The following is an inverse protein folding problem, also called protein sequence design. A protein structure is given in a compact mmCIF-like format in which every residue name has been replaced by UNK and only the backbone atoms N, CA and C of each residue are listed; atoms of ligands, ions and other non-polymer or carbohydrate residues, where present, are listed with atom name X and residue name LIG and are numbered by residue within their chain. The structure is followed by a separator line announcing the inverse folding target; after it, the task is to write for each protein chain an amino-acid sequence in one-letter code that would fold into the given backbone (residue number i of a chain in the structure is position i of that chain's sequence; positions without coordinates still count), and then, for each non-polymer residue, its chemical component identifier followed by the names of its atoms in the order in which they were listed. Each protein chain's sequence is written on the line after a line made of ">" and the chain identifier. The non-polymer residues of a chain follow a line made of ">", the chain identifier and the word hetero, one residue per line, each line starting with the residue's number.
data_IF_839095812973
#
_entry.id   IF_839095812973
#
_cell.length_a   1.000
_cell.length_b   1.000
_cell.length_c   1.000
_cell.angle_alpha   90.00
_cell.angle_beta   90.00
_cell.angle_gamma   90.00
#
_symmetry.space_group_name_H-M   'P 1'
#
loop_
_entity.id
_entity.type
_entity.pdbx_description
1 polymer ?
#
# COMPACT_ATOMS: atom_id res chain seq x y z
N UNK A 1 26.33 5.86 12.03
CA UNK A 1 26.21 6.62 10.69
C UNK A 1 26.58 6.00 9.38
N UNK A 2 27.35 4.87 9.72
CA UNK A 2 28.02 3.99 8.32
C UNK A 2 26.90 2.59 8.58
N UNK A 3 26.74 2.07 9.50
CA UNK A 3 25.37 0.88 9.70
C UNK A 3 24.12 0.72 8.41
N UNK A 4 23.55 2.34 9.57
CA UNK A 4 21.89 2.51 8.57
C UNK A 4 22.12 2.44 6.76
N UNK A 5 23.59 3.11 6.81
CA UNK A 5 23.40 2.67 4.90
C UNK A 5 23.52 2.23 4.29
N UNK A 6 23.90 0.54 5.15
CA UNK A 6 24.47 -1.10 4.81
C UNK A 6 22.89 -1.72 4.58
N UNK A 7 22.27 -1.63 5.87
CA UNK A 7 21.15 -2.27 6.11
C UNK A 7 19.89 -1.46 4.67
N UNK A 8 20.13 -0.24 4.25
CA UNK A 8 19.74 0.37 3.05
C UNK A 8 19.85 -0.47 1.54
N UNK A 9 21.09 -0.63 1.48
CA UNK A 9 21.90 -1.55 0.28
C UNK A 9 21.23 -2.63 0.37
N UNK A 10 20.77 -3.29 1.68
CA UNK A 10 20.84 -5.12 1.27
C UNK A 10 19.09 -5.03 0.82
N UNK A 11 18.63 -4.07 1.02
CA UNK A 11 17.06 -4.04 0.83
C UNK A 11 16.49 -3.90 -0.35
N UNK A 12 17.25 -2.80 -0.98
CA UNK A 12 17.35 -2.90 -2.35
C UNK A 12 18.00 -3.77 -3.47
N UNK A 13 19.00 -4.77 -3.19
CA UNK A 13 18.95 -5.96 -3.83
C UNK A 13 18.11 -7.15 -3.86
N UNK A 14 17.16 -7.41 -2.85
CA UNK A 14 16.64 -7.94 -2.37
C UNK A 14 14.33 -7.88 -2.98
N UNK A 15 14.25 -6.58 -3.38
CA UNK A 15 13.36 -6.21 -4.20
C UNK A 15 13.18 -6.38 -5.68
N UNK A 16 13.81 -7.03 -6.16
CA UNK A 16 14.33 -7.87 -7.37
C UNK A 16 14.10 -9.36 -7.89
N UNK A 17 14.24 -10.14 -6.98
CA UNK A 17 14.04 -11.43 -6.49
C UNK A 17 12.23 -11.68 -6.82
N UNK A 18 12.11 -11.79 -7.64
CA UNK A 18 10.38 -12.19 -7.79
C UNK A 18 10.56 -13.88 -6.88
N UNK A 19 10.32 -13.80 -5.48
CA UNK A 19 9.87 -14.77 -5.11
C UNK A 19 9.34 -15.89 -5.82
N UNK A 20 8.61 -15.88 -6.78
CA UNK A 20 8.28 -16.78 -7.79
C UNK A 20 9.55 -18.05 -8.02
N UNK A 21 10.46 -17.47 -8.31
CA UNK A 21 11.33 -18.46 -8.11
C UNK A 21 11.62 -19.61 -7.01
N UNK A 22 11.53 -19.32 -5.59
CA UNK A 22 11.56 -20.34 -4.89
C UNK A 22 10.24 -20.87 -4.20
N UNK A 23 8.64 -20.61 -4.43
CA UNK A 23 7.74 -20.70 -4.53
C UNK A 23 7.09 -20.54 -5.61
N UNK A 24 6.53 -21.63 -6.26
CA UNK A 24 6.32 -21.86 -7.29
C UNK A 24 4.53 -20.82 -7.57
N UNK A 25 4.35 -20.51 -8.46
CA UNK A 25 3.18 -19.49 -9.14
C UNK A 25 1.84 -19.77 -8.54
N UNK A 26 1.28 -19.30 -7.39
CA UNK A 26 -0.16 -19.45 -6.87
C UNK A 26 -1.22 -19.73 -7.26
N UNK A 27 -1.48 -20.55 -7.79
CA UNK A 27 -2.83 -21.59 -8.48
C UNK A 27 -3.69 -19.85 -8.57
N UNK A 28 -4.22 -20.38 -10.08
CA UNK A 28 -5.39 -19.06 -10.71
C UNK A 28 -6.64 -19.37 -9.80
N UNK A 29 -6.95 -18.48 -9.36
CA UNK A 29 -8.34 -18.61 -8.89
C UNK A 29 -9.17 -17.78 -9.26
N UNK A 30 -10.74 -17.94 -9.40
CA UNK A 30 -11.89 -17.61 -10.33
C UNK A 30 -13.02 -16.94 -9.27
N UNK A 31 -13.51 -16.01 -9.61
CA UNK A 31 -14.09 -14.82 -8.65
C UNK A 31 -16.03 -16.12 -8.43
N UNK A 32 -15.63 -15.94 -6.76
CA UNK A 32 -16.53 -16.95 -5.80
C UNK A 32 -18.28 -15.25 -6.35
N UNK A 33 -18.14 -14.55 -6.67
CA UNK A 33 -19.40 -13.42 -6.70
C UNK A 33 -19.01 -12.70 -7.63
N UNK A 34 -20.25 -12.29 -8.06
CA UNK A 34 -20.69 -11.24 -9.70
C UNK A 34 -19.70 -9.90 -8.94
N UNK A 35 -19.35 -9.31 -10.04
CA UNK A 35 -18.91 -7.88 -9.48
C UNK A 35 -20.43 -6.94 -8.95
N UNK A 36 -19.92 -6.12 -7.81
CA UNK A 36 -21.13 -5.85 -7.64
C UNK A 36 -20.72 -4.32 -7.74
N UNK A 37 -22.04 -3.68 -7.95
CA UNK A 37 -21.83 -1.57 -8.18
C UNK A 37 -21.43 -1.07 -6.59
N UNK A 38 -21.93 -1.45 -5.81
CA UNK A 38 -22.04 -1.02 -4.55
C UNK A 38 -20.57 -1.40 -4.13
N UNK A 39 -19.81 -2.15 -4.48
CA UNK A 39 -18.56 -2.67 -4.07
C UNK A 39 -17.76 -1.78 -4.59
N UNK A 40 -17.67 -1.70 -5.70
CA UNK A 40 -16.87 -0.40 -6.26
C UNK A 40 -17.26 0.77 -6.26
N UNK A 41 -18.25 1.34 -5.21
CA UNK A 41 -18.36 2.41 -5.06
C UNK A 41 -17.87 2.68 -3.79
N UNK A 42 -18.15 1.57 -3.09
CA UNK A 42 -17.14 1.68 -1.73
C UNK A 42 -15.93 1.96 -1.70
N UNK A 43 -15.06 1.22 -3.02
CA UNK A 43 -13.84 1.52 -3.19
C UNK A 43 -13.42 3.17 -3.69
N UNK A 44 -14.33 3.62 -4.12
CA UNK A 44 -14.17 5.00 -4.29
C UNK A 44 -14.38 6.17 -3.61
N UNK A 45 -15.33 5.54 -2.42
CA UNK A 45 -14.80 6.59 -1.15
C UNK A 45 -14.51 6.38 -0.20
N UNK A 46 -13.81 5.08 -0.26
CA UNK A 46 -12.61 5.22 0.78
C UNK A 46 -13.12 4.01 1.80
N UNK A 47 -14.79 3.68 1.60
CA UNK A 47 -15.11 2.61 2.63
C UNK A 47 -14.66 1.25 2.93
N UNK A 48 -13.95 0.97 4.09
CA UNK A 48 -13.37 -0.36 4.41
C UNK A 48 -14.26 -1.52 4.36
N UNK A 49 -15.61 -1.28 4.00
CA UNK A 49 -16.56 -2.62 3.80
C UNK A 49 -16.30 -3.31 1.97
N UNK A 50 -15.32 -2.03 1.27
CA UNK A 50 -14.94 -2.80 0.21
C UNK A 50 -14.14 -3.95 0.28
N UNK A 51 -13.32 -3.78 1.01
CA UNK A 51 -12.59 -5.19 1.43
C UNK A 51 -13.24 -6.17 1.84
N UNK A 52 -14.35 -6.39 2.42
CA UNK A 52 -15.48 -7.75 2.31
C UNK A 52 -15.86 -7.96 1.05
N UNK A 53 -15.91 -7.56 0.04
CA UNK A 53 -16.91 -7.54 -0.96
C UNK A 53 -15.28 -8.59 -1.93
N UNK A 54 -14.23 -7.64 -1.63
CA UNK A 54 -13.04 -7.69 -2.34
C UNK A 54 -12.58 -9.50 -1.79
N UNK A 55 -12.63 -10.02 -0.75
CA UNK A 55 -12.38 -11.12 0.10
C UNK A 55 -13.19 -11.70 -0.26
N UNK A 56 -14.86 -11.49 -0.55
CA UNK A 56 -16.00 -12.48 -0.67
C UNK A 56 -15.65 -13.04 -2.24
N UNK A 57 -15.52 -11.90 -3.11
CA UNK A 57 -15.22 -12.48 -4.95
C UNK A 57 -14.04 -13.57 -4.51
N UNK A 58 -12.92 -12.98 -4.11
CA UNK A 58 -11.50 -13.76 -4.50
C UNK A 58 -11.11 -14.00 -2.76
N UNK A 59 -11.86 -15.39 -2.73
CA UNK A 59 -11.47 -16.23 -1.36
C UNK A 59 -10.08 -16.94 -1.42
N UNK A 60 -8.88 -16.24 -1.11
CA UNK A 60 -7.64 -16.67 -0.38
C UNK A 60 -7.41 -17.58 0.32
N UNK A 61 -6.34 -18.62 0.96
CA UNK A 61 -5.94 -18.83 2.18
C UNK A 61 -5.71 -18.09 3.03
N UNK A 62 -5.45 -17.96 4.17
CA UNK A 62 -4.83 -17.13 5.14
C UNK A 62 -3.51 -16.82 4.79
N UNK A 63 -2.34 -18.03 4.14
CA UNK A 63 -1.89 -17.53 3.77
C UNK A 63 -0.94 -16.71 2.78
N UNK A 64 -2.19 -16.20 2.23
CA UNK A 64 -2.21 -15.12 0.94
C UNK A 64 -3.43 -14.12 1.15
N UNK A 65 -3.45 -13.89 2.44
CA UNK A 65 -4.96 -13.05 2.58
C UNK A 65 -4.39 -11.71 2.61
N UNK A 66 -4.00 -10.71 1.51
CA UNK A 66 -3.64 -9.16 1.89
C UNK A 66 -4.89 -8.25 2.35
N UNK A 67 -6.54 -8.69 1.88
CA UNK A 67 -7.68 -8.00 2.12
C UNK A 67 -8.33 -8.08 3.66
N UNK A 68 -8.01 -8.73 3.97
CA UNK A 68 -8.42 -9.06 5.76
C UNK A 68 -7.02 -8.61 6.55
N UNK A 69 -5.58 -9.31 5.94
CA UNK A 69 -4.65 -8.72 6.92
C UNK A 69 -4.36 -7.85 6.97
N UNK A 70 -3.64 -6.85 5.81
CA UNK A 70 -3.75 -5.34 5.81
C UNK A 70 -4.78 -4.68 5.39
N UNK A 71 -5.75 -5.05 4.10
CA UNK A 71 -6.36 -3.80 3.57
C UNK A 71 -7.52 -3.39 4.49
N UNK A 72 -8.53 -4.35 4.88
CA UNK A 72 -9.41 -4.08 6.03
C UNK A 72 -8.65 -3.65 7.55
N UNK A 73 -7.84 -4.55 7.80
CA UNK A 73 -7.39 -4.04 9.26
C UNK A 73 -6.91 -2.52 9.41
N UNK A 74 -5.52 -2.15 8.20
CA UNK A 74 -5.39 -0.80 8.63
C UNK A 74 -6.56 0.32 8.08
N UNK A 75 -7.07 -0.02 7.09
CA UNK A 75 -8.36 1.23 6.77
C UNK A 75 -9.32 1.11 7.98
N UNK A 76 -9.68 0.19 8.85
CA UNK A 76 -10.43 0.38 10.63
C UNK A 76 -9.81 0.96 11.12
N UNK A 77 -8.62 0.60 11.42
CA UNK A 77 -7.67 1.47 12.99
C UNK A 77 -7.45 3.02 11.83
N UNK A 78 -7.21 3.11 11.00
CA UNK A 78 -7.18 4.62 10.15
C UNK A 78 -8.39 5.59 10.45
N UNK A 79 -9.96 4.93 10.09
CA UNK A 79 -10.94 5.01 10.66
C UNK A 79 -11.41 4.78 11.76
N UNK A 80 -11.02 4.59 12.99
CA UNK A 80 -11.12 4.62 14.42
C UNK A 80 -10.25 5.75 14.92
N UNK A 81 -8.91 5.69 14.33
CA UNK A 81 -8.07 6.59 15.41
C UNK A 81 -8.19 8.03 14.35
N UNK A 82 -8.87 8.13 13.26
CA UNK A 82 -9.30 9.37 12.38
C UNK A 82 -9.22 10.56 13.32
N UNK A 83 -9.97 10.97 14.44
CA UNK A 83 -10.04 12.28 15.57
C UNK A 83 -8.47 12.37 16.24
N UNK A 84 -8.05 11.49 15.89
CA UNK A 84 -6.39 11.12 16.81
C UNK A 84 -5.49 12.55 15.88
N UNK A 85 -5.87 12.04 14.40
CA UNK A 85 -5.19 12.89 13.77
C UNK A 85 -5.06 14.58 13.66
N UNK A 86 -4.09 15.07 13.27
CA UNK A 86 -4.22 16.37 12.54
C UNK A 86 -4.27 17.10 11.45
N UNK A 87 -5.18 17.46 10.62
CA UNK A 87 -5.34 17.65 9.42
C UNK A 87 -4.74 17.50 8.02
N UNK A 88 -3.26 16.80 8.24
CA UNK A 88 -1.99 16.13 7.49
C UNK A 88 -2.36 14.80 7.58
N UNK A 89 -2.57 14.12 8.88
CA UNK A 89 -2.91 12.94 9.26
C UNK A 89 -4.39 12.48 8.63
N UNK A 90 -5.29 12.99 9.11
CA UNK A 90 -6.78 13.03 8.14
C UNK A 90 -6.58 12.69 6.45
N UNK A 91 -6.09 13.95 6.15
CA UNK A 91 -6.20 14.06 4.60
C UNK A 91 -5.26 12.33 4.04
N UNK A 92 -4.18 12.59 4.77
CA UNK A 92 -3.63 11.09 4.50
C UNK A 92 -4.70 9.56 4.88
N UNK A 93 -4.57 9.58 6.19
CA UNK A 93 -6.45 8.56 6.23
C UNK A 93 -7.03 7.91 4.81
N UNK A 94 -7.45 9.18 4.52
CA UNK A 94 -8.51 9.21 3.02
C UNK A 94 -8.02 9.31 1.98
N UNK A 95 -7.18 10.53 1.98
CA UNK A 95 -6.86 9.62 0.43
C UNK A 95 -6.12 8.47 -0.09
N UNK A 96 -5.13 8.12 1.12
CA UNK A 96 -4.25 6.69 1.16
C UNK A 96 -5.49 5.30 0.55
N UNK A 97 -6.48 5.36 1.36
CA UNK A 97 -7.45 4.50 1.60
C UNK A 97 -8.00 5.02 0.28
N UNK A 98 -8.60 6.12 -0.47
CA UNK A 98 -9.41 5.93 -1.70
C UNK A 98 -8.01 5.38 -2.45
N UNK A 99 -7.07 5.67 -2.54
CA UNK A 99 -5.62 5.35 -3.46
C UNK A 99 -5.45 4.07 -3.43
N UNK A 100 -5.35 2.97 -2.53
CA UNK A 100 -5.05 1.28 -2.51
C UNK A 100 -6.74 0.42 -3.43
N UNK A 101 -7.96 1.25 -2.95
CA UNK A 101 -8.96 0.62 -2.68
C UNK A 101 -9.03 0.62 -4.55
N UNK A 102 -9.07 2.41 -4.89
CA UNK A 102 -8.91 2.56 -6.36
C UNK A 102 -8.12 1.42 -6.90
N UNK A 103 -6.59 1.08 -6.72
CA UNK A 103 -5.97 0.08 -7.23
C UNK A 103 -6.15 -0.52 -7.47
N UNK A 104 -6.96 -1.70 -6.29
CA UNK A 104 -7.41 -2.78 -6.66
C UNK A 104 -9.21 -3.11 -7.52
N UNK A 105 -9.38 -1.76 -7.85
CA UNK A 105 -10.47 -2.16 -8.73
C UNK A 105 -10.45 -3.04 -10.21
N UNK A 106 -9.32 -2.46 -10.59
CA UNK A 106 -8.85 -4.04 -12.02
C UNK A 106 -8.85 -5.22 -11.63
N UNK A 107 -8.18 -5.43 -9.95
CA UNK A 107 -8.19 -6.71 -9.96
C UNK A 107 -9.82 -7.81 -9.02
N UNK A 108 -10.33 -6.58 -8.63
CA UNK A 108 -11.82 -6.43 -8.57
C UNK A 108 -12.92 -7.00 -9.65
N UNK A 109 -12.49 -6.67 -10.95
CA UNK A 109 -13.13 -6.55 -12.27
C UNK A 109 -12.44 -7.97 -12.47
N UNK A 110 -11.40 -8.31 -12.59
CA UNK A 110 -10.94 -9.62 -13.08
C UNK A 110 -11.80 -10.62 -13.45
N UNK A 111 -11.63 -11.31 -14.49
CA UNK A 111 -12.19 -12.76 -14.71
C UNK A 111 -11.69 -13.75 -13.58
N UNK A 112 -10.18 -13.55 -13.55
CA UNK A 112 -9.20 -14.44 -12.81
C UNK A 112 -8.12 -13.60 -12.06
N UNK A 113 -7.43 -14.44 -10.92
CA UNK A 113 -6.54 -13.89 -10.19
C UNK A 113 -5.40 -14.75 -9.83
N UNK A 114 -4.60 -14.61 -9.17
CA UNK A 114 -3.64 -15.35 -8.05
C UNK A 114 -3.21 -14.41 -6.84
N UNK A 115 -3.74 -15.48 -5.80
CA UNK A 115 -3.56 -15.23 -4.73
C UNK A 115 -2.07 -13.90 -4.04
N UNK A 116 -0.93 -15.38 -4.26
CA UNK A 116 0.35 -14.55 -3.92
C UNK A 116 0.34 -13.23 -4.87
N UNK A 117 0.03 -13.01 -6.23
CA UNK A 117 0.20 -12.38 -7.08
C UNK A 117 -0.89 -10.61 -6.24
N UNK A 118 -1.92 -10.57 -6.09
CA UNK A 118 -3.06 -10.12 -5.47
C UNK A 118 -2.50 -9.57 -3.88
N UNK A 119 -1.80 -10.35 -3.56
CA UNK A 119 -0.91 -9.80 -2.16
C UNK A 119 0.26 -8.96 -2.22
N UNK A 120 1.22 -9.95 -3.39
CA UNK A 120 2.59 -8.74 -3.54
C UNK A 120 2.43 -7.57 -4.31
N UNK A 121 0.81 -7.68 -5.43
CA UNK A 121 0.49 -6.22 -5.61
C UNK A 121 -0.05 -5.22 -4.61
N UNK A 122 -0.84 -5.79 -3.78
CA UNK A 122 -1.09 -4.85 -2.47
C UNK A 122 -0.23 -4.27 -1.58
N UNK A 123 0.71 -5.57 -1.23
CA UNK A 123 2.18 -4.78 -0.34
C UNK A 123 2.25 -3.55 -0.76
N UNK A 124 2.77 -3.73 -2.59
CA UNK A 124 3.25 -2.62 -3.67
C UNK A 124 2.79 -1.66 -3.59
N UNK A 125 1.03 -1.27 -3.43
CA UNK A 125 0.27 -0.41 -4.26
C UNK A 125 0.04 0.18 -2.21
N UNK A 126 0.28 -0.25 -1.40
CA UNK A 126 0.06 0.16 0.05
C UNK A 126 1.20 1.05 0.15
N UNK A 127 2.38 0.85 0.03
CA UNK A 127 3.71 1.78 -0.03
C UNK A 127 3.06 3.00 -0.80
N UNK A 128 3.16 2.88 -2.37
CA UNK A 128 2.72 3.41 -2.98
C UNK A 128 1.92 4.38 -2.63
N UNK A 129 1.09 4.15 -2.12
CA UNK A 129 -0.19 4.77 -2.01
C UNK A 129 -0.24 5.74 -0.77
N UNK A 130 0.45 4.98 0.34
CA UNK A 130 0.62 6.16 1.70
C UNK A 130 1.76 6.97 1.42
N UNK A 131 3.05 6.62 0.57
CA UNK A 131 3.86 7.84 0.49
C UNK A 131 3.28 8.66 -0.53
N UNK A 132 2.61 8.60 -1.52
CA UNK A 132 2.24 9.85 -2.82
C UNK A 132 0.89 10.41 -1.80
N UNK A 133 0.26 9.80 -1.02
CA UNK A 133 -0.99 10.56 -0.78
C UNK A 133 -0.42 10.84 1.27
N UNK A 134 0.02 11.87 1.15
CA UNK A 134 0.35 12.28 2.42
C UNK A 134 1.23 11.82 3.38
N UNK A 135 1.17 10.76 3.23
CA UNK A 135 2.04 9.86 4.73
C UNK A 135 3.51 10.60 4.95
N UNK A 136 4.73 10.60 4.48
CA UNK A 136 5.82 11.44 4.43
C UNK A 136 5.96 12.40 5.14
N UNK A 137 4.53 13.35 5.15
CA UNK A 137 4.47 14.66 5.49
C UNK A 137 3.68 14.38 7.23
N UNK A 138 2.46 13.75 7.21
CA UNK A 138 1.67 12.81 7.92
C UNK A 138 2.70 12.45 9.61
N UNK A 139 3.45 11.65 9.07
CA UNK A 139 4.31 10.90 9.72
C UNK A 139 5.22 12.10 10.71
N UNK A 140 5.08 13.11 10.79
CA UNK A 140 6.05 14.21 11.39
C UNK A 140 5.49 14.13 12.71
N UNK A 141 4.28 14.72 12.56
CA UNK A 141 3.28 15.12 13.40
C UNK A 141 2.23 14.21 14.51
N UNK A 142 1.85 12.91 13.69
CA UNK A 142 1.47 12.26 13.62
C UNK A 142 1.81 10.88 14.19
N UNK A 143 3.06 10.93 14.79
CA UNK A 143 3.68 9.40 14.81
C UNK A 143 2.77 8.85 15.90
N UNK A 144 2.54 9.34 17.27
CA UNK A 144 1.98 8.43 18.19
C UNK A 144 0.55 7.84 18.28
N UNK A 145 0.01 8.63 17.13
CA UNK A 145 -1.59 8.09 16.65
C UNK A 145 -1.28 6.58 15.46
N UNK A 146 -0.03 7.14 14.50
CA UNK A 146 -0.06 5.88 13.78
C UNK A 146 0.91 4.68 14.88
N UNK A 147 1.79 4.97 15.24
CA UNK A 147 2.24 3.80 16.49
C UNK A 147 0.71 2.91 16.88
N UNK A 148 -0.39 3.49 16.46
CA UNK A 148 -1.80 2.68 17.63
C UNK A 148 -2.63 2.48 15.90
N UNK A 149 -2.16 3.06 14.58
CA UNK A 149 -2.82 2.19 13.38
C UNK A 149 -1.99 0.82 13.37
N UNK A 150 -0.62 1.56 12.86
CA UNK A 150 0.33 0.13 12.69
C UNK A 150 0.74 -0.90 13.71
N UNK A 151 0.36 -1.75 13.67
CA UNK A 151 0.54 -3.47 14.76
C UNK A 151 2.68 -3.50 14.58
N UNK A 152 3.12 -3.65 14.97
CA UNK A 152 4.37 -4.67 15.38
C UNK A 152 4.64 -5.79 13.55
N UNK A 153 3.51 -6.31 13.29
CA UNK A 153 3.88 -7.08 12.24
C UNK A 153 3.65 -6.50 10.56
N UNK A 154 3.53 -5.14 10.50
CA UNK A 154 3.63 -3.90 9.40
C UNK A 154 5.02 -2.87 9.63
N UNK A 155 5.79 -3.55 10.20
CA UNK A 155 7.36 -2.67 10.07
C UNK A 155 7.66 -2.73 9.14
N UNK A 156 7.77 -4.20 8.07
CA UNK A 156 8.18 -4.43 6.88
C UNK A 156 7.35 -3.68 5.52
N UNK A 157 5.82 -3.01 5.79
CA UNK A 157 5.40 -1.94 5.39
C UNK A 157 5.69 -1.27 5.19
N UNK A 158 5.69 -0.27 6.47
CA UNK A 158 6.02 0.57 7.07
C UNK A 158 7.27 1.03 6.30
N UNK A 159 8.27 0.11 6.64
CA UNK A 159 9.84 -0.12 5.97
C UNK A 159 9.67 0.39 4.17
N UNK A 160 9.20 -0.12 3.58
CA UNK A 160 8.75 -0.16 2.42
C UNK A 160 7.97 1.24 2.09
N UNK A 161 7.03 1.45 2.76
CA UNK A 161 6.48 2.61 2.37
C UNK A 161 7.59 4.16 3.05
N UNK A 162 8.56 4.06 4.10
CA UNK A 162 9.61 5.31 3.95
C UNK A 162 10.74 5.28 3.08
N UNK A 163 10.59 4.12 2.91
CA UNK A 163 11.69 3.65 1.24
C UNK A 163 11.12 4.42 -0.08
N UNK A 164 10.04 4.60 0.13
CA UNK A 164 9.23 5.16 -1.03
C UNK A 164 8.90 6.99 -0.67
N UNK A 165 9.02 7.02 0.65
CA UNK A 165 9.22 8.05 1.08
C UNK A 165 10.42 9.17 0.43
N UNK A 166 11.44 8.48 0.77
CA UNK A 166 12.74 9.02 0.19
C UNK A 166 12.98 8.82 -1.17
N UNK A 167 12.48 7.97 -2.18
CA UNK A 167 12.76 8.00 -3.50
C UNK A 167 11.70 9.03 -4.25
N UNK A 168 10.70 9.71 -3.41
CA UNK A 168 9.95 10.69 -4.04
C UNK A 168 10.77 11.64 -3.57
N UNK A 169 11.09 12.27 -2.89
CA UNK A 169 11.96 13.18 -2.29
C UNK A 169 13.03 13.12 -3.30
N UNK A 170 13.83 12.24 -3.16
CA UNK A 170 15.18 12.13 -4.35
C UNK A 170 14.89 12.40 -6.04
N UNK A 171 13.58 11.60 -6.38
CA UNK A 171 12.82 11.83 -7.38
C UNK A 171 12.78 13.38 -7.63
N UNK A 172 12.05 14.52 -6.66
CA UNK A 172 12.11 15.54 -6.52
C UNK A 172 13.00 16.48 -7.04
N UNK A 173 14.23 16.17 -6.29
CA UNK A 173 15.60 17.35 -6.71
C UNK A 173 16.05 16.72 -7.63
N UNK A 174 16.56 15.72 -7.99
CA UNK A 174 16.56 15.26 -9.69
C UNK A 174 16.29 15.88 -10.58
N UNK A 175 14.79 15.96 -10.37
CA UNK A 175 13.72 16.32 -11.63
C UNK A 175 13.98 17.76 -11.31
N UNK A 176 14.84 18.83 -10.73
CA UNK A 176 14.69 19.88 -10.42
C UNK A 176 16.08 19.97 -11.11
N UNK A 177 17.31 19.02 -10.73
CA UNK A 177 18.65 19.11 -10.86
C UNK A 177 18.97 19.19 -12.79
N UNK A 178 18.42 17.69 -13.09
CA UNK A 178 18.65 17.57 -14.44
C UNK A 178 18.36 18.23 -15.52
N UNK A 179 17.55 19.65 -15.54
CA UNK A 179 16.76 20.17 -16.93
C UNK A 179 18.06 21.38 -16.19
N UNK A 180 18.64 21.75 -15.28
CA UNK A 180 20.04 22.44 -14.92
C UNK A 180 20.97 21.61 -15.69
N UNK A 181 21.53 20.89 -15.54
CA UNK A 181 22.21 19.80 -16.39
C UNK A 181 22.42 19.89 -18.10
N UNK A 182 21.01 19.37 -18.01
CA UNK A 182 20.65 19.35 -19.62
C UNK A 182 20.79 20.74 -20.87
N UNK A 183 20.44 22.10 -19.99
CA UNK A 183 21.12 23.05 -20.56
C UNK A 183 20.00 23.06 -21.73
N UNK A 184 18.88 23.96 -21.29
CA UNK A 184 17.91 25.18 -22.02
C UNK A 184 18.45 26.37 -21.09
N UNK A 185 18.93 27.36 -21.87
CA UNK A 185 18.91 28.73 -21.48
C UNK A 185 17.95 29.37 -22.57
#
# INVERSE_FOLDING_TARGET
>A
MKVLCILSLCLIVCDQVNGHFLFGSSPTIYPSEDVNPMCEQNARDGDCEFWNCFHARWRCSSDHNFSEEYGKRLCQRLKQYYDSFDDEGKQFADESTKCLMGKFLSKYRADSNQCYALEQYGEKMLAECNANRGFCAAIKNNMDTLKRVYHPRDLIQLGRTLTQCARNELSKKLSVILPIIHGKK
#
